data_IF_277361164945
#
_entry.id   IF_277361164945
#
_cell.length_a   1.000
_cell.length_b   1.000
_cell.length_c   1.000
_cell.angle_alpha   90.00
_cell.angle_beta   90.00
_cell.angle_gamma   90.00
#
_symmetry.space_group_name_H-M   'P 1'
#
loop_
_entity.id
_entity.type
_entity.pdbx_description
1 polymer ?
#
# COMPACT_ATOMS: atom_id res chain seq x y z
N UNK A 1 -21.98 1.32 16.13
CA UNK A 1 -21.40 1.87 15.10
C UNK A 1 -21.03 0.52 14.22
N UNK A 2 -21.20 0.11 13.18
CA UNK A 2 -21.09 -0.94 12.54
C UNK A 2 -19.87 -0.76 12.15
N UNK A 3 -19.09 -1.03 12.65
CA UNK A 3 -17.38 -1.44 12.08
C UNK A 3 -17.25 -2.20 10.19
N UNK A 4 -16.53 -1.17 9.40
CA UNK A 4 -16.91 -1.44 7.89
C UNK A 4 -15.15 -2.08 7.48
N UNK A 5 -15.40 -3.12 7.46
CA UNK A 5 -14.17 -3.99 6.68
C UNK A 5 -14.15 -4.18 5.54
N UNK A 6 -12.72 -3.71 4.78
CA UNK A 6 -12.87 -3.82 3.44
C UNK A 6 -11.08 -4.95 3.86
N UNK A 7 -11.29 -5.86 3.25
CA UNK A 7 -10.00 -6.67 2.45
C UNK A 7 -9.32 -6.55 1.31
N UNK A 8 -8.28 -6.45 1.22
CA UNK A 8 -7.40 -6.03 -0.05
C UNK A 8 -7.25 -7.36 -0.61
N UNK A 9 -8.79 -7.88 -1.21
CA UNK A 9 -8.77 -8.66 -2.59
C UNK A 9 -8.37 -8.10 -3.60
N UNK A 10 -7.98 -8.44 -4.96
CA UNK A 10 -7.90 -8.19 -6.21
C UNK A 10 -9.07 -7.23 -6.42
N UNK A 11 -9.84 -7.55 -6.36
CA UNK A 11 -11.24 -7.22 -6.62
C UNK A 11 -11.52 -5.14 -5.80
N UNK A 12 -10.84 -5.02 -5.04
CA UNK A 12 -10.57 -3.85 -4.21
C UNK A 12 -9.81 -3.15 -4.01
N UNK A 13 -7.92 -3.72 -4.68
CA UNK A 13 -7.58 -3.21 -4.97
C UNK A 13 -6.87 -2.51 -6.30
N UNK A 14 -5.70 -1.48 -6.42
CA UNK A 14 -5.54 -1.13 -7.75
C UNK A 14 -3.92 -1.17 -7.51
N UNK A 15 -3.06 -1.00 -8.53
CA UNK A 15 -1.97 -1.18 -8.79
C UNK A 15 -0.94 0.27 -9.30
N UNK A 16 -0.44 1.07 -8.77
CA UNK A 16 0.76 1.94 -8.65
C UNK A 16 0.07 2.88 -9.65
N UNK A 17 -1.00 3.48 -8.97
CA UNK A 17 -2.06 4.43 -10.19
C UNK A 17 -3.18 5.35 -8.83
N UNK A 18 -3.14 6.54 -8.86
CA UNK A 18 -4.51 7.16 -8.64
C UNK A 18 -5.46 7.35 -9.73
N UNK A 19 -6.59 7.08 -9.84
CA UNK A 19 -8.15 7.27 -11.32
C UNK A 19 -8.59 7.91 -10.22
N UNK A 20 -9.57 8.85 -11.07
CA UNK A 20 -10.85 9.29 -10.63
C UNK A 20 -12.10 8.44 -11.27
N UNK A 21 -11.73 7.84 -12.07
CA UNK A 21 -12.82 7.07 -13.03
C UNK A 21 -12.96 5.36 -12.13
N UNK A 22 -12.26 4.90 -11.23
CA UNK A 22 -12.32 3.59 -10.54
C UNK A 22 -13.48 3.55 -9.69
N UNK A 23 -13.96 2.50 -9.85
CA UNK A 23 -15.47 2.29 -9.20
C UNK A 23 -15.36 2.48 -7.59
N UNK A 24 -15.92 3.39 -6.98
CA UNK A 24 -16.01 2.77 -5.31
C UNK A 24 -16.53 1.61 -5.16
N UNK A 25 -15.34 0.75 -4.03
CA UNK A 25 -15.87 -0.41 -3.93
C UNK A 25 -16.40 -0.21 -2.56
N UNK A 26 -16.69 0.77 -2.03
CA UNK A 26 -17.39 0.73 -0.51
C UNK A 26 -18.02 2.26 -0.64
N UNK A 27 -19.09 2.68 -0.22
CA UNK A 27 -19.84 3.61 0.10
C UNK A 27 -19.96 4.24 1.42
N UNK A 28 -19.45 4.94 2.36
CA UNK A 28 -19.46 6.10 3.29
C UNK A 28 -20.44 6.78 4.06
N UNK A 29 -20.43 7.19 5.16
CA UNK A 29 -21.18 8.59 6.08
C UNK A 29 -19.64 9.25 6.48
N UNK A 30 -19.99 10.22 6.70
CA UNK A 30 -19.10 11.26 7.46
C UNK A 30 -18.92 11.16 8.75
N UNK A 31 -18.00 10.31 9.60
CA UNK A 31 -18.07 9.77 11.17
C UNK A 31 -17.54 8.09 10.81
N UNK A 32 -18.06 7.62 9.93
CA UNK A 32 -18.12 6.05 10.09
C UNK A 32 -16.63 5.63 9.99
N UNK A 33 -16.53 4.42 10.92
CA UNK A 33 -15.38 3.79 11.26
C UNK A 33 -14.86 2.54 10.40
N UNK A 34 -13.47 2.72 9.10
CA UNK A 34 -13.57 1.62 8.33
C UNK A 34 -11.98 0.80 8.78
N UNK A 35 -12.32 -0.35 8.42
CA UNK A 35 -11.10 -1.33 9.18
C UNK A 35 -10.28 -1.29 7.05
N UNK A 36 -9.56 -0.86 7.34
CA UNK A 36 -8.55 -0.97 5.64
C UNK A 36 -7.79 -2.29 6.11
N UNK A 37 -7.67 -2.89 5.61
CA UNK A 37 -6.59 -4.44 4.74
C UNK A 37 -6.10 -3.60 4.26
N UNK A 38 -4.23 -3.83 3.69
CA UNK A 38 -3.47 -3.44 3.03
C UNK A 38 -2.45 -4.71 2.56
N UNK A 39 -1.65 -4.56 1.40
CA UNK A 39 -0.98 -5.36 0.99
C UNK A 39 0.26 -4.86 1.32
N UNK A 40 1.59 -5.43 1.12
CA UNK A 40 2.77 -4.76 0.74
C UNK A 40 3.64 -3.79 -0.67
N UNK A 41 3.68 -2.85 -0.16
CA UNK A 41 4.22 -2.43 -1.64
C UNK A 41 5.78 -3.09 -2.12
N UNK A 42 5.54 -3.90 -2.68
CA UNK A 42 6.57 -4.96 -3.40
C UNK A 42 6.52 -5.45 -4.98
N UNK A 43 7.48 -5.29 -5.37
CA UNK A 43 7.69 -5.62 -6.59
C UNK A 43 7.95 -7.56 -6.04
N UNK A 44 7.90 -8.17 -7.35
CA UNK A 44 9.06 -9.97 -7.68
C UNK A 44 10.17 -9.35 -6.94
N UNK A 45 10.90 -8.74 -6.85
CA UNK A 45 12.24 -8.19 -6.80
C UNK A 45 12.32 -8.19 -5.14
N UNK A 46 11.37 -7.85 -4.48
CA UNK A 46 11.01 -7.36 -3.16
C UNK A 46 10.98 -8.39 -2.38
N UNK A 47 9.85 -9.42 -2.96
CA UNK A 47 9.30 -10.40 -2.29
C UNK A 47 10.49 -11.13 -1.36
N UNK A 48 9.93 -11.79 -0.17
CA UNK A 48 11.22 -12.57 0.86
C UNK A 48 11.65 -14.12 -0.32
N UNK A 49 12.82 -14.58 -0.02
CA UNK A 49 13.17 -15.38 -1.21
C UNK A 49 12.29 -16.56 -0.62
N UNK A 50 12.05 -16.92 0.36
CA UNK A 50 10.88 -17.65 0.97
C UNK A 50 9.23 -17.75 0.75
N UNK A 51 8.79 -18.55 -0.38
CA UNK A 51 7.36 -17.84 -0.63
C UNK A 51 6.26 -18.14 0.56
N UNK A 52 6.82 -18.93 0.87
CA UNK A 52 5.57 -19.10 2.56
C UNK A 52 5.76 -18.48 3.86
N UNK A 53 6.56 -17.08 3.39
CA UNK A 53 6.18 -15.53 4.13
C UNK A 53 5.04 -15.01 3.83
N UNK A 54 4.81 -15.37 2.35
CA UNK A 54 3.29 -14.37 2.00
C UNK A 54 2.26 -14.83 2.01
N UNK A 55 1.51 -14.35 2.51
CA UNK A 55 0.35 -14.20 2.43
C UNK A 55 -1.33 -15.01 1.55
N UNK A 56 -2.19 -15.43 1.64
CA UNK A 56 -2.42 -16.49 0.01
C UNK A 56 -2.94 -15.06 -0.75
N UNK A 57 -3.96 -14.11 0.58
CA UNK A 57 -4.28 -12.77 -0.63
C UNK A 57 -3.21 -11.95 -1.14
N UNK A 58 -1.84 -12.06 -0.65
CA UNK A 58 -1.11 -11.69 -1.32
C UNK A 58 -0.16 -12.03 -2.52
N UNK A 59 -0.73 -13.37 -2.73
CA UNK A 59 -0.15 -13.92 -3.83
C UNK A 59 -1.16 -14.21 -4.48
N UNK A 60 -2.23 -14.13 -4.39
CA UNK A 60 -3.11 -14.03 -4.95
C UNK A 60 -3.14 -12.23 -6.10
N UNK A 61 -3.32 -11.29 -5.94
CA UNK A 61 -3.50 -10.33 -6.03
C UNK A 61 -2.00 -9.81 -6.96
N UNK A 62 -0.52 -10.24 -6.67
CA UNK A 62 0.61 -10.80 -7.23
C UNK A 62 0.19 -10.75 -8.50
N UNK A 63 -0.84 -11.82 -8.84
CA UNK A 63 -0.63 -12.65 -9.89
C UNK A 63 -2.06 -11.79 -10.85
N UNK A 64 -3.25 -10.98 -10.01
CA UNK A 64 -4.31 -11.11 -10.49
C UNK A 64 -4.36 -9.75 -10.80
N UNK A 65 -3.47 -8.49 -9.93
CA UNK A 65 -3.90 -6.95 -10.47
C UNK A 65 -2.64 -6.95 -11.11
N UNK A 66 -2.95 -6.26 -12.09
CA UNK A 66 -2.19 -5.59 -12.97
C UNK A 66 -1.00 -4.57 -12.52
N UNK A 67 -0.01 -3.87 -12.00
CA UNK A 67 1.25 -3.00 -12.13
C UNK A 67 0.84 -1.96 -13.56
N UNK A 68 0.47 -0.99 -12.49
CA UNK A 68 -0.06 0.18 -13.53
C UNK A 68 -1.55 -0.21 -14.59
N UNK A 69 -2.24 -0.65 -13.95
CA UNK A 69 -3.94 -0.83 -14.14
C UNK A 69 -4.10 -1.89 -15.42
N UNK A 70 -5.01 -2.17 -15.71
CA UNK A 70 -5.87 -2.89 -17.36
C UNK A 70 -4.41 -2.11 -18.28
N UNK A 71 -4.70 -3.75 -19.42
CA UNK A 71 -3.81 -3.42 -20.37
C UNK A 71 -3.88 -2.47 -21.56
N UNK A 72 -3.21 -1.49 -21.80
CA UNK A 72 -3.24 -0.04 -22.14
C UNK A 72 -4.07 0.94 -21.39
N UNK A 73 -4.20 1.10 -20.15
CA UNK A 73 -4.15 2.14 -19.58
C UNK A 73 -2.63 3.14 -19.55
N UNK A 74 -3.21 4.29 -20.32
CA UNK A 74 -2.13 5.22 -19.81
C UNK A 74 -1.64 6.07 -17.87
N UNK A 75 -0.79 5.73 -17.39
CA UNK A 75 -0.57 6.14 -16.05
C UNK A 75 0.47 7.35 -16.54
N UNK A 76 -0.21 8.57 -15.58
CA UNK A 76 0.78 9.79 -15.91
C UNK A 76 1.68 9.77 -15.17
N UNK A 77 2.84 9.72 -15.52
CA UNK A 77 3.88 9.46 -14.57
C UNK A 77 4.64 7.93 -13.92
N UNK A 78 5.49 7.91 -12.60
CA UNK A 78 5.97 6.45 -12.59
C UNK A 78 5.16 5.57 -11.95
N UNK A 79 4.81 4.80 -12.40
CA UNK A 79 4.12 3.18 -11.80
C UNK A 79 4.77 2.62 -11.12
N UNK A 80 4.53 3.28 -9.47
CA UNK A 80 5.12 2.64 -8.47
C UNK A 80 4.51 1.07 -7.97
N UNK A 81 4.98 0.61 -6.96
CA UNK A 81 5.21 -0.87 -6.87
C UNK A 81 3.67 -0.77 -5.36
N UNK A 82 3.06 0.31 -5.13
CA UNK A 82 1.75 0.35 -4.11
C UNK A 82 0.88 -0.13 -4.79
N UNK A 83 0.42 -1.07 -4.08
CA UNK A 83 -0.82 -2.07 -4.17
C UNK A 83 -2.12 -0.94 -3.39
N UNK A 84 -3.16 -0.46 -3.54
CA UNK A 84 -4.26 0.42 -2.56
C UNK A 84 -5.47 0.06 -2.99
N UNK A 85 -5.91 -0.35 -1.62
CA UNK A 85 -7.14 -0.85 -0.75
C UNK A 85 -8.16 0.49 -1.38
N UNK A 86 -8.96 0.45 -2.54
CA UNK A 86 -10.05 1.34 -2.88
C UNK A 86 -10.72 1.46 -4.10
N UNK A 87 -10.93 2.61 -4.56
CA UNK A 87 -11.29 3.61 -3.91
C UNK A 87 -12.42 3.44 -3.08
N UNK A 88 -12.63 4.75 -1.71
CA UNK A 88 -13.73 4.73 -0.82
C UNK A 88 -14.52 5.72 -1.56
N UNK A 89 -15.80 5.78 -1.78
CA UNK A 89 -16.77 6.69 -1.61
C UNK A 89 -17.14 7.87 -0.18
N UNK A 90 -16.95 9.12 -0.05
CA UNK A 90 -17.62 9.26 0.93
C UNK A 90 -18.39 10.23 0.37
N UNK A 91 -19.97 9.78 0.92
CA UNK A 91 -21.18 10.20 0.81
C UNK A 91 -21.05 12.01 1.04
N UNK A 92 -21.73 12.71 0.34
CA UNK A 92 -21.64 14.07 -0.03
C UNK A 92 -20.23 14.74 0.31
N UNK A 93 -19.16 14.38 0.03
CA UNK A 93 -18.67 15.33 -0.07
C UNK A 93 -17.77 15.49 -1.81
N UNK A 94 -17.61 16.86 -1.80
CA UNK A 94 -17.31 17.52 -3.18
C UNK A 94 -15.96 18.25 -3.33
N UNK A 95 -15.68 18.29 -4.45
CA UNK A 95 -14.45 19.07 -4.97
C UNK A 95 -14.47 20.23 -4.56
N UNK A 96 -13.47 20.86 -3.79
CA UNK A 96 -13.31 22.19 -2.81
C UNK A 96 -13.26 21.38 -1.09
N UNK A 97 -13.99 20.54 -0.82
CA UNK A 97 -13.89 19.81 1.02
C UNK A 97 -12.11 19.25 1.12
N UNK A 98 -12.61 19.33 2.28
CA UNK A 98 -11.55 18.49 3.32
C UNK A 98 -11.94 17.15 3.84
N UNK A 99 -10.85 16.41 3.21
CA UNK A 99 -11.34 14.87 4.47
C UNK A 99 -10.27 14.37 6.11
N UNK A 100 -10.74 15.07 7.55
CA UNK A 100 -10.28 14.28 7.61
C UNK A 100 -10.43 13.36 8.34
N UNK A 101 -9.28 12.35 8.11
CA UNK A 101 -9.27 10.73 8.85
C UNK A 101 -8.17 10.69 9.86
N UNK A 102 -9.42 10.22 10.81
CA UNK A 102 -8.34 10.21 12.19
C UNK A 102 -7.67 8.50 12.26
N UNK A 103 -6.55 8.42 12.11
CA UNK A 103 -5.96 6.65 12.18
C UNK A 103 -6.37 6.59 13.73
N UNK A 104 -6.73 5.41 14.18
CA UNK A 104 -7.30 4.86 15.37
C UNK A 104 -6.49 4.05 15.12
N UNK A 105 -6.08 3.03 14.64
CA UNK A 105 -5.14 1.93 14.83
C UNK A 105 -4.36 1.63 13.90
N UNK A 106 -3.03 1.26 13.44
CA UNK A 106 -2.59 0.78 12.75
C UNK A 106 -1.61 -0.81 13.35
N UNK A 107 -2.09 -1.91 12.42
CA UNK A 107 -1.33 -2.70 12.78
C UNK A 107 -0.54 -3.87 11.80
N UNK A 108 0.44 -4.33 11.82
CA UNK A 108 0.86 -4.79 10.81
C UNK A 108 0.35 -6.42 10.38
N UNK A 109 -0.43 -6.64 9.00
CA UNK A 109 -0.62 -7.54 8.48
C UNK A 109 0.13 -9.01 8.42
N UNK A 110 1.43 -8.47 8.10
CA UNK A 110 2.60 -9.47 7.28
C UNK A 110 3.42 -9.55 8.61
N UNK A 111 3.94 -11.04 8.47
CA UNK A 111 5.65 -11.37 9.68
C UNK A 111 6.55 -11.18 8.78
N UNK A 112 6.28 -9.71 8.32
CA UNK A 112 7.82 -9.42 7.09
C UNK A 112 7.71 -8.13 6.43
N UNK A 113 8.64 -7.85 6.73
CA UNK A 113 8.91 -6.14 5.98
C UNK A 113 10.04 -6.54 5.08
N UNK A 114 10.42 -5.17 4.22
CA UNK A 114 11.57 -5.20 3.41
C UNK A 114 12.37 -3.21 3.24
N UNK A 115 13.64 -3.29 3.40
CA UNK A 115 14.35 -2.43 2.92
C UNK A 115 15.13 -2.35 2.31
N UNK A 116 15.14 -1.44 1.23
CA UNK A 116 16.15 -0.99 -0.22
C UNK A 116 16.88 -0.38 -0.14
N UNK A 117 18.06 -0.46 -0.74
CA UNK A 117 19.17 0.65 -1.16
C UNK A 117 18.73 0.49 -2.92
N UNK A 118 18.29 1.47 -3.56
CA UNK A 118 18.40 1.49 -4.94
C UNK A 118 19.41 2.62 -5.12
N UNK A 119 20.53 2.49 -5.87
CA UNK A 119 21.26 3.19 -6.38
C UNK A 119 21.02 4.48 -7.22
N UNK A 120 21.12 5.98 -6.78
CA UNK A 120 20.52 7.26 -7.21
C UNK A 120 19.03 7.55 -7.08
N UNK A 121 18.77 6.84 -5.39
CA UNK A 121 17.26 7.14 -5.17
C UNK A 121 17.78 6.95 -3.71
N UNK A 122 17.02 7.89 -3.07
CA UNK A 122 16.95 8.61 -1.57
C UNK A 122 17.93 9.95 -1.56
N UNK A 123 18.34 10.03 -0.06
CA UNK A 123 19.20 11.11 0.30
C UNK A 123 20.69 11.04 -0.27
N UNK A 124 21.79 9.58 0.37
CA UNK A 124 23.00 9.73 -0.15
C UNK A 124 23.24 8.24 -0.85
N UNK A 125 22.97 9.22 -2.55
CA UNK A 125 23.55 8.51 -4.15
C UNK A 125 25.21 8.23 -3.95
N UNK A 126 25.85 8.52 -3.15
CA UNK A 126 27.09 8.82 -3.60
C UNK A 126 28.04 7.57 -2.43
N UNK A 127 27.28 7.64 -1.33
CA UNK A 127 27.53 6.59 -0.41
C UNK A 127 27.37 5.63 -0.43
N UNK A 128 25.84 4.86 -1.17
CA UNK A 128 25.31 3.87 -1.14
C UNK A 128 24.61 3.43 -2.64
N UNK A 129 26.05 2.82 -3.58
CA UNK A 129 26.26 2.72 -4.80
C UNK A 129 25.84 1.47 -5.17
N UNK A 130 26.26 0.46 -4.61
CA UNK A 130 25.12 -0.96 -4.65
C UNK A 130 23.75 -0.68 -4.37
N UNK A 131 23.07 -1.44 -5.25
CA UNK A 131 21.67 -2.22 -4.81
C UNK A 131 22.10 -3.29 -3.54
N UNK A 132 21.01 -3.43 -2.16
CA UNK A 132 20.98 -4.13 -1.40
C UNK A 132 19.35 -4.15 -1.31
N UNK A 133 19.13 -5.34 -0.37
CA UNK A 133 17.51 -5.59 -0.32
C UNK A 133 17.78 -6.16 1.11
N UNK A 134 16.92 -6.20 2.09
CA UNK A 134 17.02 -6.87 3.77
C UNK A 134 15.53 -6.56 3.90
N UNK A 135 15.14 -8.60 4.30
CA UNK A 135 13.70 -8.61 4.75
C UNK A 135 13.73 -8.67 6.24
N UNK A 136 12.91 -8.11 6.94
CA UNK A 136 12.78 -7.71 8.47
C UNK A 136 11.83 -8.76 8.78
N UNK A 137 12.09 -9.70 9.77
CA UNK A 137 10.73 -10.42 10.25
C UNK A 137 10.22 -10.38 11.16
N UNK A 138 8.81 -9.51 11.41
CA UNK A 138 7.78 -9.02 11.96
C UNK A 138 7.32 -9.96 13.16
N UNK A 139 7.40 -9.81 13.97
CA UNK A 139 6.46 -10.56 15.24
C UNK A 139 5.41 -9.16 15.66
N UNK A 140 4.32 -10.18 15.20
CA UNK A 140 3.39 -9.20 15.17
C UNK A 140 2.70 -9.00 17.27
N UNK A 141 2.80 -10.32 17.62
CA UNK A 141 2.49 -10.29 19.28
C UNK A 141 3.16 -9.44 19.99
N UNK A 142 4.20 -9.99 19.85
CA UNK A 142 5.55 -8.69 20.52
C UNK A 142 5.47 -7.05 19.86
N UNK A 143 5.21 -6.85 19.43
CA UNK A 143 5.58 -5.54 18.45
C UNK A 143 6.99 -5.29 18.31
N UNK A 144 7.56 -6.48 17.41
CA UNK A 144 8.68 -6.49 17.25
C UNK A 144 9.16 -6.84 15.66
N UNK A 145 10.37 -5.86 15.35
CA UNK A 145 11.42 -6.97 14.05
C UNK A 145 12.30 -6.61 14.20
N UNK A 146 12.82 -8.15 13.30
CA UNK A 146 14.09 -8.33 13.47
C UNK A 146 14.64 -8.59 12.06
N UNK A 147 15.88 -7.57 12.43
CA UNK A 147 16.62 -7.15 10.68
C UNK A 147 17.44 -8.10 10.96
N UNK A 148 17.63 -8.02 9.12
CA UNK A 148 18.79 -9.19 9.05
C UNK A 148 20.26 -9.37 9.26
N UNK A 149 20.61 -8.14 10.06
CA UNK A 149 21.98 -7.79 10.36
C UNK A 149 21.93 -8.21 11.95
N UNK A 150 20.54 -8.58 12.12
CA UNK A 150 20.50 -8.78 13.94
C UNK A 150 19.70 -7.96 14.98
N UNK A 151 19.68 -6.65 14.57
CA UNK A 151 18.99 -5.63 15.94
C UNK A 151 17.43 -6.06 15.82
N UNK A 152 16.80 -5.88 16.56
CA UNK A 152 15.99 -5.87 17.01
C UNK A 152 15.33 -3.91 17.01
N UNK A 153 13.94 -4.20 16.64
CA UNK A 153 13.08 -3.15 16.29
C UNK A 153 11.83 -2.80 17.13
N UNK A 154 11.29 -1.98 17.53
CA UNK A 154 10.10 -1.72 17.80
C UNK A 154 9.58 -1.14 16.60
N UNK A 155 8.05 -1.52 16.90
CA UNK A 155 7.46 -1.42 15.83
C UNK A 155 6.57 -0.68 15.95
N UNK A 156 6.44 0.48 15.01
CA UNK A 156 5.52 1.80 14.76
C UNK A 156 5.01 2.14 13.75
N UNK A 157 3.81 1.39 13.39
CA UNK A 157 3.37 1.25 12.08
C UNK A 157 2.82 2.45 11.39
N UNK A 158 2.87 2.43 10.30
CA UNK A 158 1.86 3.99 9.85
C UNK A 158 1.51 3.76 8.30
N UNK A 159 0.45 4.32 7.74
CA UNK A 159 0.24 4.44 6.04
C UNK A 159 1.20 5.11 5.98
N UNK A 160 2.06 5.13 4.26
CA UNK A 160 2.86 5.36 3.48
C UNK A 160 2.27 6.31 2.59
N UNK A 161 0.74 5.50 2.07
CA UNK A 161 -0.14 6.61 1.05
C UNK A 161 -1.56 6.41 1.37
N UNK A 162 -2.02 7.95 1.71
CA UNK A 162 -3.03 7.83 1.54
C UNK A 162 -3.66 9.27 1.25
N UNK A 163 -4.62 8.99 0.17
CA UNK A 163 -4.78 9.93 -0.93
C UNK A 163 -6.55 9.65 -1.38
N UNK A 164 -6.67 10.80 -1.98
CA UNK A 164 -8.09 10.83 -2.69
C UNK A 164 -7.60 11.00 -4.12
N UNK A 165 -9.01 10.79 -5.13
CA UNK A 165 -8.74 10.46 -6.51
C UNK A 165 -8.15 12.08 -6.91
N UNK A 166 -7.23 12.19 -8.13
CA UNK A 166 -7.11 13.26 -8.84
C UNK A 166 -7.96 14.16 -9.28
N UNK A 167 -8.03 15.31 -9.90
CA UNK A 167 -9.31 15.67 -10.24
C UNK A 167 -9.28 14.53 -12.12
N UNK A 168 -10.86 14.57 -12.32
CA UNK A 168 -11.18 13.57 -13.53
C UNK A 168 -10.33 13.77 -14.72
N UNK A 169 -9.70 15.55 -15.51
CA UNK A 169 -9.40 15.55 -16.03
C UNK A 169 -8.12 15.10 -16.57
N UNK A 170 -7.10 15.20 -15.68
CA UNK A 170 -5.73 14.39 -15.36
C UNK A 170 -5.76 12.86 -15.61
N UNK A 171 -6.47 12.59 -15.76
CA UNK A 171 -6.87 10.75 -15.88
C UNK A 171 -6.19 10.06 -15.08
N UNK A 172 -5.40 8.62 -15.24
CA UNK A 172 -4.43 7.75 -14.12
C UNK A 172 -3.05 8.34 -13.74
N UNK A 173 -3.45 8.63 -12.30
CA UNK A 173 -1.70 9.66 -12.46
C UNK A 173 -1.14 8.34 -11.17
N UNK A 174 0.61 8.36 -11.60
CA UNK A 174 1.33 7.48 -10.87
C UNK A 174 2.22 8.23 -9.57
#
# INVERSE_FOLDING_TARGET
MTEINIDAVPENIHWGYLDAALKPIRTVESGDTVVLNTLPAALKEDLPPDASWLTADHKKALTEVPLGGPPGLFVNGPVGPHMLTGPIYVNGAMPGDVLQIDILDAKPKQDWGFSAILPNLGTLPDEFTNYQRSHTKIDRNAGKGHCAWGSEVDLDPFFGIMAVAPPSEWGPVG
#
